data_IF_807924481507
#
_entry.id   IF_807924481507
#
_cell.length_a   1.000
_cell.length_b   1.000
_cell.length_c   1.000
_cell.angle_alpha   90.00
_cell.angle_beta   90.00
_cell.angle_gamma   90.00
#
_symmetry.space_group_name_H-M   'P 1'
#
loop_
_entity.id
_entity.type
_entity.pdbx_description
1 polymer ?
#
# COMPACT_ATOMS: atom_id res chain seq x y z
N UNK A 1 -28.86 -24.85 -3.83
CA UNK A 1 -28.33 -25.65 -3.39
C UNK A 1 -27.96 -24.66 -1.91
N UNK A 2 -28.74 -24.49 -0.47
CA UNK A 2 -27.89 -23.15 -0.17
C UNK A 2 -26.49 -24.01 0.62
N UNK A 3 -25.57 -23.49 0.18
CA UNK A 3 -24.57 -23.99 1.02
C UNK A 3 -24.22 -23.73 2.15
N UNK A 4 -23.71 -24.14 3.34
CA UNK A 4 -23.32 -23.89 4.60
C UNK A 4 -23.06 -22.44 4.53
N UNK A 5 -23.39 -21.99 5.36
CA UNK A 5 -23.00 -20.45 5.86
C UNK A 5 -21.37 -20.60 6.28
N UNK A 6 -20.87 -19.98 5.63
CA UNK A 6 -19.20 -19.93 5.65
C UNK A 6 -19.18 -19.49 7.07
N UNK A 7 -18.57 -20.13 7.98
CA UNK A 7 -17.82 -20.16 9.34
C UNK A 7 -16.57 -19.22 9.26
N UNK A 8 -16.60 -17.45 9.67
CA UNK A 8 -15.81 -16.45 9.36
C UNK A 8 -14.20 -16.79 10.82
N UNK A 9 -15.06 -17.53 11.75
CA UNK A 9 -13.84 -17.61 12.78
C UNK A 9 -12.86 -18.98 12.55
N UNK A 10 -13.45 -20.02 11.71
CA UNK A 10 -13.11 -21.17 11.00
C UNK A 10 -11.88 -20.67 9.94
N UNK A 11 -12.41 -19.72 9.10
CA UNK A 11 -11.34 -18.81 8.41
C UNK A 11 -10.22 -18.25 8.93
N UNK A 12 -10.74 -17.88 9.94
CA UNK A 12 -9.22 -17.16 11.20
C UNK A 12 -8.74 -18.13 11.70
N UNK A 13 -9.15 -19.37 12.05
CA UNK A 13 -8.27 -20.07 12.69
C UNK A 13 -7.71 -20.96 11.60
N UNK A 14 -7.90 -21.26 10.16
CA UNK A 14 -7.05 -21.55 9.63
C UNK A 14 -5.84 -20.43 9.11
N UNK A 15 -6.01 -19.32 8.92
CA UNK A 15 -5.49 -18.33 8.78
C UNK A 15 -4.44 -18.15 9.50
N UNK A 16 -4.42 -18.76 10.75
CA UNK A 16 -3.69 -18.32 12.72
C UNK A 16 -3.01 -19.77 12.27
N UNK A 17 -2.85 -21.03 11.19
CA UNK A 17 -2.34 -22.11 11.43
C UNK A 17 -1.29 -21.89 10.36
N UNK A 18 -1.51 -20.72 9.29
CA UNK A 18 -0.91 -20.43 8.84
C UNK A 18 -1.46 -21.37 6.93
N UNK A 19 -2.68 -21.55 7.22
CA UNK A 19 -3.16 -22.92 6.37
C UNK A 19 -4.06 -21.32 4.75
N UNK A 20 -3.98 -22.30 4.09
CA UNK A 20 -4.10 -21.42 2.66
C UNK A 20 -5.97 -21.52 2.88
N UNK A 21 -6.71 -20.60 2.70
CA UNK A 21 -8.31 -20.83 2.69
C UNK A 21 -8.46 -20.99 1.24
N UNK A 22 -9.46 -21.83 0.99
CA UNK A 22 -9.83 -22.31 -0.03
C UNK A 22 -10.40 -21.49 -1.35
N UNK A 23 -10.75 -21.26 -2.64
CA UNK A 23 -11.11 -20.53 -3.35
C UNK A 23 -12.49 -20.56 -3.48
N UNK A 24 -13.36 -21.33 -2.77
CA UNK A 24 -14.70 -21.20 -3.14
C UNK A 24 -14.86 -20.53 -1.51
N UNK A 25 -14.01 -20.65 -0.20
CA UNK A 25 -14.60 -19.56 1.01
C UNK A 25 -13.78 -17.87 0.35
N UNK A 26 -12.34 -17.85 -0.87
CA UNK A 26 -11.98 -16.15 -0.64
C UNK A 26 -13.89 -16.12 -1.41
N UNK A 27 -14.28 -16.84 -2.40
CA UNK A 27 -15.39 -15.70 -3.48
C UNK A 27 -16.46 -15.75 -1.43
N UNK A 28 -16.78 -16.69 -1.19
CA UNK A 28 -17.68 -16.39 -0.25
C UNK A 28 -17.25 -15.05 0.70
N UNK A 29 -15.89 -14.42 1.32
CA UNK A 29 -15.64 -14.02 1.76
C UNK A 29 -15.93 -12.22 0.72
N UNK A 30 -15.92 -12.20 -0.70
CA UNK A 30 -16.26 -11.08 -1.35
C UNK A 30 -17.64 -11.27 -1.90
N UNK A 31 -18.43 -11.95 -1.95
CA UNK A 31 -19.96 -12.47 -1.88
C UNK A 31 -20.62 -12.28 -0.84
N UNK A 32 -20.27 -12.09 0.03
CA UNK A 32 -21.06 -11.83 1.58
C UNK A 32 -22.06 -10.95 1.51
N UNK A 33 -23.25 -11.15 2.45
CA UNK A 33 -24.49 -10.33 2.45
C UNK A 33 -23.49 -9.10 3.49
N UNK A 34 -24.67 -8.17 3.38
CA UNK A 34 -24.25 -6.91 4.09
C UNK A 34 -24.35 -7.08 5.56
N UNK A 35 -25.00 -7.89 5.58
CA UNK A 35 -25.61 -7.82 7.17
C UNK A 35 -24.36 -8.78 8.06
N UNK A 36 -23.85 -9.44 7.56
CA UNK A 36 -22.70 -10.63 7.85
C UNK A 36 -21.12 -9.42 8.34
N UNK A 37 -20.91 -8.40 8.02
CA UNK A 37 -19.52 -7.44 7.54
C UNK A 37 -19.14 -7.58 8.62
N UNK A 38 -19.59 -7.29 9.75
CA UNK A 38 -19.21 -6.77 10.95
C UNK A 38 -18.30 -8.50 11.32
N UNK A 39 -19.32 -9.67 11.28
CA UNK A 39 -18.53 -10.77 11.50
C UNK A 39 -17.49 -11.17 10.86
N UNK A 40 -17.18 -11.05 9.38
CA UNK A 40 -15.94 -10.64 8.91
C UNK A 40 -15.16 -9.94 9.64
N UNK A 41 -15.04 -8.88 9.60
CA UNK A 41 -14.13 -7.94 10.46
C UNK A 41 -13.95 -8.08 11.73
N UNK A 42 -14.63 -9.50 12.43
CA UNK A 42 -14.12 -9.85 13.61
C UNK A 42 -13.02 -10.80 13.96
N UNK A 43 -13.33 -11.72 12.55
CA UNK A 43 -12.89 -12.95 12.25
C UNK A 43 -11.33 -12.37 11.64
N UNK A 44 -11.65 -11.06 10.79
CA UNK A 44 -10.04 -10.55 9.69
C UNK A 44 -9.02 -9.83 11.32
N UNK A 45 -10.02 -9.16 12.11
CA UNK A 45 -9.33 -8.65 13.69
C UNK A 45 -8.78 -9.77 14.53
N UNK A 46 -9.02 -11.14 14.34
CA UNK A 46 -8.52 -11.80 15.16
C UNK A 46 -7.52 -12.12 14.82
N UNK A 47 -6.81 -12.21 13.77
CA UNK A 47 -6.01 -12.66 12.78
C UNK A 47 -4.54 -11.77 12.52
N UNK A 48 -4.97 -10.50 12.58
CA UNK A 48 -4.34 -9.11 12.64
C UNK A 48 -3.97 -8.70 13.92
N UNK A 49 -5.07 -9.29 14.79
CA UNK A 49 -4.42 -8.72 16.20
C UNK A 49 -3.48 -9.87 16.71
N UNK A 50 -3.58 -10.88 16.40
CA UNK A 50 -2.18 -11.93 16.61
C UNK A 50 -0.94 -11.16 16.38
N UNK A 51 -0.60 -11.30 14.57
CA UNK A 51 0.51 -10.63 14.58
C UNK A 51 0.92 -9.33 14.75
N UNK A 52 0.63 -8.26 14.79
CA UNK A 52 0.09 -6.86 14.65
C UNK A 52 -0.27 -6.36 16.43
N UNK A 53 -1.07 -7.03 17.01
CA UNK A 53 -1.53 -6.11 18.28
C UNK A 53 -2.30 -5.04 17.38
N UNK A 54 -2.50 -4.04 18.73
CA UNK A 54 -3.61 -2.43 18.24
C UNK A 54 -2.44 -1.68 17.39
N UNK A 55 -1.53 -2.05 17.08
CA UNK A 55 -0.62 -1.17 16.25
C UNK A 55 -0.83 -0.74 15.36
N UNK A 56 -0.53 0.39 14.57
CA UNK A 56 -1.00 0.96 13.31
C UNK A 56 0.48 1.68 12.73
N UNK A 57 1.09 1.12 11.48
CA UNK A 57 2.27 2.14 11.26
C UNK A 57 2.18 2.95 10.38
N UNK A 58 2.28 3.77 10.20
CA UNK A 58 2.43 5.19 8.56
C UNK A 58 3.72 5.39 8.62
N UNK A 59 3.31 5.18 6.85
CA UNK A 59 4.19 5.55 6.09
C UNK A 59 3.65 6.45 5.18
N UNK A 60 5.07 7.47 4.96
CA UNK A 60 5.08 8.78 4.27
C UNK A 60 5.51 8.90 2.82
N UNK A 61 4.79 9.27 1.97
CA UNK A 61 5.12 9.09 0.76
C UNK A 61 6.03 10.28 -0.06
N UNK A 62 6.82 10.41 -0.57
CA UNK A 62 7.29 11.19 -1.49
C UNK A 62 7.08 11.07 -2.64
N UNK A 63 6.67 12.04 -3.72
CA UNK A 63 6.68 12.03 -5.10
C UNK A 63 7.92 13.03 -5.77
N UNK A 64 8.95 12.03 -5.91
CA UNK A 64 10.57 12.39 -5.85
C UNK A 64 10.64 13.13 -7.48
N UNK A 65 10.03 11.97 -8.07
CA UNK A 65 9.48 12.82 -9.87
C UNK A 65 8.56 12.84 -10.48
N UNK A 66 7.99 13.57 -10.94
CA UNK A 66 6.40 13.52 -11.41
C UNK A 66 6.33 13.69 -13.12
N UNK A 67 5.48 12.89 -13.79
CA UNK A 67 4.98 13.10 -14.94
C UNK A 67 5.67 12.33 -15.79
N UNK A 68 5.78 12.62 -17.36
CA UNK A 68 6.94 12.00 -18.31
C UNK A 68 7.43 10.14 -17.87
N UNK A 69 6.49 9.86 -17.73
CA UNK A 69 6.47 8.18 -17.56
C UNK A 69 6.29 7.97 -19.01
N UNK A 70 6.75 7.10 -19.78
CA UNK A 70 7.18 6.23 -21.12
C UNK A 70 6.13 4.85 -20.90
N UNK A 71 5.53 5.05 -19.35
CA UNK A 71 4.26 3.62 -19.55
C UNK A 71 3.34 3.92 -19.76
N UNK A 72 2.50 3.23 -20.39
CA UNK A 72 0.94 3.18 -20.68
C UNK A 72 -0.41 3.35 -19.85
N UNK A 73 -0.09 2.88 -18.68
CA UNK A 73 -0.69 2.49 -17.65
C UNK A 73 -1.97 2.96 -17.04
N UNK A 74 -3.19 2.93 -17.57
CA UNK A 74 -4.46 3.42 -17.70
C UNK A 74 -5.06 3.94 -16.63
N UNK A 75 -4.47 3.57 -15.57
CA UNK A 75 -5.06 4.21 -13.89
C UNK A 75 -4.03 5.27 -14.05
N UNK A 76 -3.04 5.66 -14.21
CA UNK A 76 -1.84 6.57 -13.56
C UNK A 76 -2.07 7.88 -14.56
N UNK A 77 -2.27 9.07 -13.87
CA UNK A 77 -1.83 10.64 -13.79
C UNK A 77 -0.54 10.69 -14.59
N UNK A 78 0.30 9.84 -14.35
CA UNK A 78 1.59 10.35 -15.05
C UNK A 78 2.38 9.47 -15.97
N UNK A 79 1.29 8.45 -16.51
CA UNK A 79 1.47 7.50 -17.66
C UNK A 79 1.22 8.63 -18.89
N UNK A 80 1.70 8.12 -20.09
CA UNK A 80 2.22 8.14 -21.40
C UNK A 80 1.09 8.86 -22.24
N UNK A 81 -0.09 7.90 -21.81
CA UNK A 81 -1.44 8.34 -22.34
C UNK A 81 -2.59 8.98 -21.11
N UNK A 82 -1.91 9.70 -20.02
CA UNK A 82 -2.63 10.48 -19.67
C UNK A 82 -3.20 12.18 -20.18
N UNK A 83 -3.72 12.58 -20.38
CA UNK A 83 -4.52 13.57 -20.23
C UNK A 83 -4.48 14.59 -18.67
N UNK A 84 -4.42 13.95 -17.99
CA UNK A 84 -4.64 14.48 -16.49
C UNK A 84 -3.62 15.57 -16.27
N UNK A 85 -4.07 16.99 -15.94
CA UNK A 85 -3.22 18.39 -15.56
C UNK A 85 -3.11 17.89 -14.31
N UNK A 86 -1.46 17.69 -14.38
CA UNK A 86 -0.93 17.25 -12.63
C UNK A 86 0.50 17.88 -12.76
N UNK A 87 1.39 18.45 -11.83
CA UNK A 87 2.65 18.86 -12.21
C UNK A 87 3.37 18.11 -12.45
N UNK A 88 4.18 18.28 -13.20
CA UNK A 88 5.20 17.47 -13.60
C UNK A 88 6.90 18.29 -13.70
N UNK A 89 7.78 17.66 -13.00
CA UNK A 89 8.74 17.88 -12.45
C UNK A 89 10.27 16.53 -12.57
N UNK A 90 11.56 17.11 -13.02
CA UNK A 90 12.30 16.14 -12.53
C UNK A 90 12.65 16.07 -11.43
N UNK A 91 13.64 14.85 -11.30
CA UNK A 91 14.03 14.55 -9.84
C UNK A 91 14.21 16.11 -8.72
N UNK A 92 13.97 16.00 -7.83
CA UNK A 92 14.11 16.60 -6.75
C UNK A 92 15.07 17.38 -6.12
N UNK A 93 15.32 18.59 -6.16
CA UNK A 93 16.43 18.96 -5.37
C UNK A 93 16.86 18.43 -4.15
N UNK A 94 17.53 17.89 -3.59
CA UNK A 94 18.45 17.38 -2.77
C UNK A 94 17.43 17.90 -1.21
N UNK A 95 17.54 19.22 -1.21
CA UNK A 95 16.73 19.78 -0.04
C UNK A 95 15.19 19.87 0.28
N UNK A 96 14.67 19.49 -0.91
CA UNK A 96 13.67 19.38 -0.80
C UNK A 96 12.68 17.98 0.05
N UNK A 97 14.41 17.10 -0.97
CA UNK A 97 14.22 15.41 -0.13
C UNK A 97 14.34 15.69 1.66
N UNK A 98 15.09 16.04 1.69
CA UNK A 98 15.40 16.20 2.83
C UNK A 98 13.64 16.90 3.81
N UNK A 99 13.76 17.64 3.40
CA UNK A 99 12.65 18.43 3.90
C UNK A 99 11.10 17.65 4.24
N UNK A 100 11.10 17.00 3.12
CA UNK A 100 9.94 16.08 3.32
C UNK A 100 10.33 14.40 4.19
N UNK A 101 11.45 14.36 3.87
CA UNK A 101 11.94 13.32 5.35
C UNK A 101 11.81 13.36 6.78
N UNK A 102 12.25 15.00 6.79
CA UNK A 102 12.21 15.69 7.84
C UNK A 102 10.65 15.70 8.29
N UNK A 103 9.71 16.02 7.59
CA UNK A 103 8.36 16.38 8.02
C UNK A 103 7.82 14.58 7.98
N UNK A 104 8.34 13.76 7.46
CA UNK A 104 8.01 12.76 7.68
C UNK A 104 7.97 11.80 9.15
N UNK A 105 8.93 12.56 9.37
CA UNK A 105 9.74 12.34 10.84
C UNK A 105 9.10 12.79 11.79
N UNK A 106 8.32 14.15 11.32
CA UNK A 106 7.78 15.05 12.46
C UNK A 106 6.29 14.35 12.65
N UNK A 107 6.16 14.08 11.56
CA UNK A 107 4.47 12.71 11.49
C UNK A 107 4.61 11.71 11.95
N UNK A 108 5.68 10.97 12.59
CA UNK A 108 6.19 10.30 13.61
C UNK A 108 5.67 9.32 11.91
N UNK A 109 6.25 9.27 10.98
CA UNK A 109 5.78 8.13 9.96
C UNK A 109 7.27 7.11 10.03
N UNK A 110 6.84 6.06 10.40
CA UNK A 110 8.00 4.52 10.79
C UNK A 110 8.62 4.75 9.00
N UNK A 111 7.93 4.67 7.98
CA UNK A 111 8.64 4.64 7.00
C UNK A 111 8.24 5.71 5.65
N UNK A 112 9.63 6.53 5.36
CA UNK A 112 9.84 7.16 4.27
C UNK A 112 9.70 6.54 2.64
N UNK A 113 8.65 6.81 1.93
CA UNK A 113 8.85 5.71 0.91
C UNK A 113 8.96 7.03 -0.60
N UNK A 114 10.04 7.03 -1.07
CA UNK A 114 10.60 7.99 -2.49
C UNK A 114 10.00 6.99 -3.60
N UNK A 115 9.60 7.67 -4.16
CA UNK A 115 8.90 7.45 -5.76
C UNK A 115 9.44 8.26 -6.75
N UNK A 116 9.34 8.00 -8.16
CA UNK A 116 9.23 8.20 -8.91
C UNK A 116 8.36 8.22 -10.16
N UNK A 117 8.48 8.70 -11.22
CA UNK A 117 7.75 8.62 -12.52
C UNK A 117 8.68 7.66 -13.30
N UNK A 118 8.33 6.49 -14.08
CA UNK A 118 9.48 6.43 -15.21
C UNK A 118 9.15 4.73 -15.45
N UNK A 119 9.66 4.08 -16.08
CA UNK A 119 9.66 2.83 -16.35
C UNK A 119 10.53 2.29 -15.55
N UNK A 120 11.92 2.26 -15.33
CA UNK A 120 13.09 2.25 -14.77
C UNK A 120 14.12 3.42 -14.45
N UNK A 121 14.81 3.69 -13.56
CA UNK A 121 15.51 4.50 -12.73
C UNK A 121 16.56 5.04 -14.07
N UNK A 122 16.70 5.91 -14.64
CA UNK A 122 17.91 6.44 -15.27
C UNK A 122 19.65 6.35 -14.78
N UNK A 123 20.17 6.34 -14.92
CA UNK A 123 21.65 6.07 -13.94
C UNK A 123 21.98 7.46 -13.45
N UNK A 124 21.87 8.88 -14.02
CA UNK A 124 21.79 9.70 -13.08
C UNK A 124 21.03 10.20 -12.49
N UNK A 125 19.62 9.73 -12.39
CA UNK A 125 18.58 10.01 -11.59
C UNK A 125 18.81 8.83 -10.20
N UNK A 126 19.27 7.85 -10.94
CA UNK A 126 19.67 6.64 -9.77
C UNK A 126 20.95 6.90 -8.79
N UNK A 127 22.18 7.66 -9.06
CA UNK A 127 22.75 7.89 -8.33
C UNK A 127 22.31 9.14 -7.42
N UNK A 128 21.57 10.05 -7.64
CA UNK A 128 20.63 10.99 -6.76
C UNK A 128 19.67 10.50 -5.93
N UNK A 129 19.13 9.42 -6.24
CA UNK A 129 18.18 8.09 -5.25
C UNK A 129 19.20 7.71 -4.39
N UNK A 130 20.31 7.15 -4.70
CA UNK A 130 21.15 6.53 -3.85
C UNK A 130 21.67 7.65 -2.73
N UNK A 131 22.29 8.50 -3.25
CA UNK A 131 22.77 9.54 -1.96
C UNK A 131 21.61 9.91 -1.73
N UNK A 132 20.44 10.63 -1.74
CA UNK A 132 19.22 10.80 -0.97
C UNK A 132 18.87 9.87 -0.17
N UNK A 133 18.82 8.27 -0.65
CA UNK A 133 19.13 7.68 0.63
C UNK A 133 19.89 7.38 1.55
N UNK A 134 21.32 7.49 1.29
CA UNK A 134 22.26 7.72 2.50
C UNK A 134 21.92 8.75 3.22
N UNK A 135 21.61 9.37 2.77
CA UNK A 135 21.57 10.87 3.69
C UNK A 135 20.40 10.82 4.37
N UNK A 136 19.04 10.74 3.84
CA UNK A 136 18.34 10.20 4.78
C UNK A 136 18.26 9.36 6.04
N UNK A 137 19.03 8.30 5.60
CA UNK A 137 18.87 7.18 6.60
C UNK A 137 20.42 7.61 7.73
N UNK A 138 21.20 8.63 7.47
CA UNK A 138 22.02 9.16 8.32
C UNK A 138 21.25 10.15 9.38
N UNK A 139 20.08 10.57 8.96
CA UNK A 139 19.97 11.94 9.74
C UNK A 139 18.34 11.48 10.76
N UNK A 140 17.75 10.32 10.18
CA UNK A 140 16.57 9.95 10.52
C UNK A 140 16.14 8.41 10.84
N UNK A 141 15.99 7.61 11.82
CA UNK A 141 15.15 6.64 12.25
C UNK A 141 14.34 6.66 12.06
N UNK A 142 14.48 6.08 10.57
CA UNK A 142 13.03 5.24 9.92
C UNK A 142 13.52 4.69 8.77
N UNK A 143 12.35 3.59 8.55
CA UNK A 143 12.70 2.90 7.52
C UNK A 143 12.41 3.50 5.77
N UNK A 144 13.42 3.76 4.82
CA UNK A 144 13.32 4.02 3.44
C UNK A 144 12.73 2.84 2.89
N UNK A 145 11.55 3.24 2.07
CA UNK A 145 11.29 2.69 0.86
C UNK A 145 11.58 3.16 -0.22
N UNK A 146 12.16 2.59 -1.62
CA UNK A 146 12.07 2.87 -3.11
C UNK A 146 11.03 2.83 -3.63
N UNK A 147 10.35 3.46 -4.30
CA UNK A 147 9.63 2.76 -5.79
C UNK A 147 9.78 3.62 -7.14
N UNK A 148 10.71 2.83 -7.90
CA UNK A 148 11.81 3.10 -8.73
C UNK A 148 11.53 2.66 -10.19
N UNK A 149 10.11 2.16 -10.52
CA UNK A 149 9.68 0.74 -11.63
C UNK A 149 10.40 -0.45 -11.52
N UNK A 150 10.56 -0.27 -13.13
CA UNK A 150 11.52 -1.81 -13.09
C UNK A 150 13.01 -2.08 -12.84
N UNK A 151 13.41 -2.89 -12.01
CA UNK A 151 14.87 -3.12 -11.35
C UNK A 151 15.49 -4.28 -11.90
N UNK A 152 16.79 -3.90 -12.56
CA UNK A 152 17.83 -5.33 -12.25
C UNK A 152 18.19 -5.98 -10.78
N UNK A 153 18.97 -6.87 -11.01
CA UNK A 153 19.49 -7.43 -9.86
C UNK A 153 20.71 -6.48 -9.05
N UNK A 154 21.02 -5.61 -10.44
CA UNK A 154 22.62 -4.69 -10.09
C UNK A 154 21.84 -3.29 -9.33
N UNK A 155 20.45 -2.69 -9.49
CA UNK A 155 19.69 -1.97 -9.24
C UNK A 155 19.87 -2.14 -7.92
N UNK A 156 18.90 -3.63 -7.44
CA UNK A 156 18.63 -3.98 -6.29
C UNK A 156 19.82 -4.11 -5.24
N UNK A 157 21.18 -4.93 -5.68
CA UNK A 157 21.98 -4.81 -4.98
C UNK A 157 22.58 -3.15 -4.11
N UNK A 158 22.71 -2.31 -5.31
CA UNK A 158 22.90 -0.98 -5.07
C UNK A 158 22.11 -0.35 -3.92
N UNK A 159 20.54 -0.51 -4.42
CA UNK A 159 19.75 0.26 -3.15
C UNK A 159 19.94 -0.20 -1.70
N UNK A 160 20.39 -1.62 -1.77
CA UNK A 160 20.44 -2.01 -0.43
C UNK A 160 21.70 -2.20 -0.18
N UNK A 161 23.08 -1.74 -0.63
CA UNK A 161 24.26 -1.16 -0.06
C UNK A 161 23.91 0.58 0.50
N UNK A 162 23.27 0.93 -0.78
CA UNK A 162 22.64 2.65 -0.07
C UNK A 162 22.24 2.79 1.01
N UNK A 163 21.25 1.77 1.75
CA UNK A 163 20.69 1.48 2.89
C UNK A 163 18.92 1.08 2.99
N UNK A 164 18.39 1.01 1.81
CA UNK A 164 17.04 1.05 1.82
C UNK A 164 16.47 -0.26 2.64
N UNK A 165 15.81 -0.32 3.15
CA UNK A 165 14.88 -1.04 3.92
C UNK A 165 13.73 -2.13 3.29
N UNK A 166 13.44 -1.28 2.43
CA UNK A 166 11.96 -1.70 1.49
C UNK A 166 12.12 -1.37 -0.02
N UNK A 167 11.83 -2.18 -1.14
CA UNK A 167 11.53 -1.89 -2.45
C UNK A 167 10.10 -2.22 -2.35
N UNK A 168 8.96 -1.04 -3.31
CA UNK A 168 7.94 -0.92 -3.70
C UNK A 168 7.93 -1.48 -5.12
N UNK A 169 6.78 -2.50 -5.82
CA UNK A 169 6.90 -2.26 -6.64
C UNK A 169 5.81 -3.24 -6.82
N UNK A 170 4.28 -2.43 -7.24
CA UNK A 170 3.28 -3.22 -7.31
C UNK A 170 3.31 -4.22 -8.51
N UNK A 171 2.44 -5.06 -8.25
CA UNK A 171 1.67 -6.46 -8.96
C UNK A 171 0.64 -5.73 -9.93
N UNK A 172 -0.15 -5.01 -9.27
CA UNK A 172 -1.19 -3.69 -9.51
C UNK A 172 -2.78 -4.47 -9.95
N UNK A 173 -2.59 -5.89 -10.36
CA UNK A 173 -4.19 -6.71 -10.79
C UNK A 173 -3.22 -8.23 -10.69
N UNK A 174 -4.09 -8.93 -11.33
CA UNK A 174 -3.99 -10.32 -11.44
C UNK A 174 -3.50 -10.25 -12.76
N UNK A 175 -2.64 -11.77 -13.21
CA UNK A 175 -1.93 -11.98 -14.43
C UNK A 175 -2.98 -11.86 -15.12
N UNK A 176 -4.31 -12.16 -15.47
CA UNK A 176 -5.15 -12.40 -16.67
C UNK A 176 -5.76 -10.65 -16.99
N UNK A 177 -5.58 -9.98 -15.64
CA UNK A 177 -6.31 -8.58 -15.95
C UNK A 177 -4.94 -7.65 -16.15
N UNK A 178 -4.09 -8.02 -16.31
CA UNK A 178 -3.08 -7.62 -16.61
C UNK A 178 -2.74 -6.75 -17.69
N UNK A 179 -3.23 -6.97 -18.99
CA UNK A 179 -3.26 -6.44 -20.51
C UNK A 179 -4.11 -5.52 -21.00
N UNK A 180 -5.30 -5.71 -19.53
CA UNK A 180 -6.48 -4.41 -19.94
C UNK A 180 -5.63 -3.41 -19.15
N UNK A 181 -4.79 -2.94 -18.50
CA UNK A 181 -4.34 -1.78 -17.80
C UNK A 181 -3.08 -1.84 -18.07
N UNK A 182 -2.20 -2.25 -18.78
CA UNK A 182 -0.74 -1.96 -19.36
C UNK A 182 -0.68 -2.88 -20.68
N UNK A 183 -0.03 -2.20 -21.63
CA UNK A 183 0.60 -3.35 -22.25
C UNK A 183 1.83 -2.36 -22.85
N UNK A 184 2.99 -1.70 -22.16
CA UNK A 184 4.35 -1.55 -22.27
C UNK A 184 5.18 -2.20 -21.35
N UNK A 185 4.39 -2.85 -20.50
CA UNK A 185 5.26 -4.11 -19.74
C UNK A 185 4.29 -5.33 -19.27
N UNK A 186 4.91 -6.45 -19.02
CA UNK A 186 4.28 -7.73 -18.95
C UNK A 186 3.76 -7.71 -17.05
N UNK A 187 3.59 -8.61 -16.83
CA UNK A 187 2.86 -9.40 -15.31
C UNK A 187 4.41 -9.62 -15.21
N UNK A 188 4.60 -10.80 -15.97
CA UNK A 188 6.34 -11.06 -15.38
C UNK A 188 7.27 -10.46 -15.06
N UNK A 189 7.15 -9.21 -16.04
CA UNK A 189 8.00 -8.57 -15.69
C UNK A 189 8.45 -7.49 -13.96
N UNK A 190 6.91 -7.50 -13.89
CA UNK A 190 6.79 -6.92 -12.09
C UNK A 190 7.00 -8.22 -11.15
N UNK A 191 6.91 -9.31 -11.35
CA UNK A 191 6.92 -10.55 -10.89
C UNK A 191 8.38 -10.53 -10.89
N UNK A 192 9.16 -10.40 -11.92
CA UNK A 192 10.78 -10.15 -12.04
C UNK A 192 11.23 -9.19 -10.68
N UNK A 193 10.51 -8.09 -11.27
CA UNK A 193 11.44 -7.32 -10.23
C UNK A 193 11.14 -7.36 -8.52
N UNK A 194 10.10 -8.18 -8.23
CA UNK A 194 9.56 -8.65 -6.82
C UNK A 194 10.20 -9.75 -6.43
N UNK A 195 10.68 -10.92 -7.12
CA UNK A 195 11.60 -11.88 -7.08
C UNK A 195 13.38 -11.06 -6.98
N UNK A 196 13.63 -10.16 -7.50
CA UNK A 196 14.88 -9.74 -7.30
C UNK A 196 14.92 -9.20 -6.14
N UNK A 197 13.99 -8.45 -5.85
CA UNK A 197 14.15 -8.25 -4.33
C UNK A 197 13.90 -8.76 -2.86
N UNK A 198 13.13 -10.01 -3.43
CA UNK A 198 13.02 -11.26 -2.32
C UNK A 198 14.43 -11.99 -1.98
N UNK A 199 15.36 -11.85 -3.24
CA UNK A 199 16.87 -12.73 -3.19
C UNK A 199 17.33 -11.73 -2.72
N UNK A 200 17.69 -10.29 -2.10
CA UNK A 200 18.01 -9.66 -1.12
C UNK A 200 17.60 -9.37 0.56
N UNK A 201 18.54 -8.36 1.19
CA UNK A 201 18.11 -8.32 2.90
C UNK A 201 16.59 -7.11 3.02
N UNK A 202 16.21 -6.50 1.63
CA UNK A 202 15.54 -5.89 1.76
C UNK A 202 14.15 -6.52 1.68
N UNK A 203 13.08 -5.69 2.43
CA UNK A 203 11.36 -6.46 2.08
C UNK A 203 10.72 -6.00 1.08
N UNK A 204 10.17 -7.06 0.64
CA UNK A 204 9.32 -6.82 -0.73
C UNK A 204 7.80 -5.77 -0.04
N UNK A 205 7.66 -4.96 -1.00
CA UNK A 205 6.49 -4.64 -0.93
C UNK A 205 5.78 -4.46 -2.48
N UNK A 206 4.93 -5.13 -2.16
CA UNK A 206 3.72 -4.89 -3.57
C UNK A 206 2.52 -5.50 -3.74
N UNK A 207 1.64 -4.95 -4.05
CA UNK A 207 0.09 -5.11 -3.81
C UNK A 207 -0.71 -4.59 -4.88
N UNK A 208 -1.79 -4.11 -4.73
CA UNK A 208 -2.81 -3.53 -6.30
C UNK A 208 -3.58 -2.49 -6.42
N UNK A 209 -4.03 -2.14 -7.01
CA UNK A 209 -5.53 -1.74 -7.35
C UNK A 209 -6.79 -1.90 -7.44
N UNK A 210 -8.02 -2.03 -7.19
CA UNK A 210 -8.79 -2.60 -6.84
C UNK A 210 -9.86 -1.27 -7.46
N UNK A 211 -10.68 -1.59 -8.37
CA UNK A 211 -11.62 -1.03 -8.88
C UNK A 211 -11.50 -0.35 -10.18
N UNK A 212 -10.52 -0.93 -10.74
CA UNK A 212 -10.03 -1.11 -12.15
C UNK A 212 -11.16 -1.74 -13.48
N UNK A 213 -12.09 -2.16 -12.93
CA UNK A 213 -12.99 -3.25 -14.07
C UNK A 213 -12.65 -4.71 -13.88
N UNK A 214 -11.84 -5.06 -12.41
CA UNK A 214 -11.57 -6.90 -12.12
C UNK A 214 -12.84 -6.94 -11.60
N UNK A 215 -12.70 -8.66 -12.16
CA UNK A 215 -13.75 -9.20 -11.31
C UNK A 215 -13.08 -9.70 -10.23
N UNK A 216 -13.53 -10.75 -9.11
CA UNK A 216 -13.92 -11.43 -8.03
C UNK A 216 -12.59 -12.71 -7.99
N UNK A 217 -12.72 -12.85 -9.03
CA UNK A 217 -11.37 -13.86 -9.28
C UNK A 217 -9.91 -13.07 -9.52
N UNK A 218 -9.83 -12.11 -10.04
CA UNK A 218 -8.79 -10.99 -10.07
C UNK A 218 -8.23 -10.66 -9.15
N UNK A 219 -8.93 -10.45 -8.17
CA UNK A 219 -8.75 -9.83 -6.17
C UNK A 219 -7.89 -11.08 -5.88
N UNK A 220 -8.75 -12.54 -5.72
CA UNK A 220 -8.12 -13.65 -5.36
C UNK A 220 -6.96 -13.79 -5.72
N UNK A 221 -6.80 -14.19 -7.49
CA UNK A 221 -5.60 -14.36 -8.30
C UNK A 221 -4.56 -13.33 -7.74
N UNK A 222 -4.90 -12.01 -7.19
CA UNK A 222 -3.73 -11.02 -7.01
C UNK A 222 -3.32 -11.03 -5.61
N UNK A 223 -4.21 -11.87 -4.89
CA UNK A 223 -3.86 -12.02 -3.20
C UNK A 223 -3.15 -13.22 -3.14
N UNK A 224 -3.60 -13.86 -3.55
CA UNK A 224 -2.49 -15.35 -3.98
C UNK A 224 -1.14 -15.17 -4.64
N UNK A 225 -0.94 -14.08 -5.78
CA UNK A 225 0.38 -14.12 -6.49
C UNK A 225 1.09 -13.46 -5.63
N UNK A 226 0.90 -12.25 -4.51
CA UNK A 226 0.88 -11.91 -3.62
C UNK A 226 1.73 -12.72 -2.41
N UNK A 227 0.93 -13.62 -2.00
CA UNK A 227 1.29 -14.73 -1.06
C UNK A 227 2.27 -15.73 -1.82
N UNK A 228 2.55 -16.09 -2.64
CA UNK A 228 3.38 -17.24 -3.18
C UNK A 228 4.52 -16.61 -3.53
N UNK A 229 4.81 -15.13 -3.92
CA UNK A 229 5.94 -14.32 -3.97
C UNK A 229 6.55 -14.06 -2.46
N UNK A 230 5.60 -14.84 -1.47
CA UNK A 230 5.87 -13.90 0.28
C UNK A 230 6.14 -12.48 0.51
N UNK A 231 5.44 -11.88 -0.46
CA UNK A 231 5.27 -10.06 -0.26
C UNK A 231 5.40 -9.84 0.94
N UNK A 232 6.30 -8.81 1.75
CA UNK A 232 6.10 -8.38 3.12
C UNK A 232 5.13 -7.31 3.73
N UNK A 233 4.80 -6.43 2.65
CA UNK A 233 4.22 -5.40 2.78
C UNK A 233 3.24 -5.21 1.94
N UNK A 234 2.26 -5.07 1.86
CA UNK A 234 0.91 -5.31 0.71
C UNK A 234 0.18 -3.81 0.85
N UNK A 235 -0.16 -2.96 0.00
CA UNK A 235 -0.60 -1.72 -0.20
C UNK A 235 -2.06 -1.82 -1.27
N UNK A 236 -3.22 -1.82 -0.23
CA UNK A 236 -4.35 -2.33 -1.28
C UNK A 236 -4.89 -0.77 -1.47
N UNK A 237 -4.93 -0.59 -2.82
CA UNK A 237 -5.22 0.76 -2.98
C UNK A 237 -6.60 0.49 -3.96
N UNK A 238 -7.17 1.32 -3.50
CA UNK A 238 -8.80 1.80 -4.33
C UNK A 238 -8.81 2.86 -5.25
N UNK A 239 -9.06 2.39 -6.23
CA UNK A 239 -8.73 3.45 -7.49
C UNK A 239 -9.43 4.84 -7.30
N UNK A 240 -8.83 5.63 -7.38
CA UNK A 240 -8.95 7.04 -7.76
C UNK A 240 -9.25 7.40 -9.41
N UNK A 241 -10.59 7.71 -9.32
CA UNK A 241 -10.71 7.78 -10.93
C UNK A 241 -10.03 9.55 -11.37
N UNK A 242 -9.05 9.80 -12.12
CA UNK A 242 -8.42 10.54 -12.54
C UNK A 242 -9.26 11.21 -13.85
N UNK A 243 -9.35 12.48 -13.78
CA UNK A 243 -9.79 13.27 -14.79
C UNK A 243 -8.73 13.59 -16.36
N UNK A 244 -8.94 12.89 -17.11
CA UNK A 244 -7.93 12.77 -18.18
C UNK A 244 -6.97 11.20 -18.60
N UNK A 245 -7.47 10.48 -17.57
CA UNK A 245 -6.61 9.30 -17.66
C UNK A 245 -8.00 8.13 -18.43
N UNK A 246 -7.60 7.26 -18.57
CA UNK A 246 -8.32 6.59 -19.31
C UNK A 246 -9.37 5.35 -18.40
N UNK A 247 -9.30 5.72 -17.35
CA UNK A 247 -10.16 5.07 -16.48
C UNK A 247 -10.80 6.45 -15.98
N UNK A 248 -11.27 7.40 -16.32
CA UNK A 248 -11.74 8.38 -15.35
C UNK A 248 -12.90 8.45 -14.89
N UNK A 249 -13.61 7.22 -15.61
CA UNK A 249 -15.29 6.83 -15.96
C UNK A 249 -15.49 5.77 -14.97
N UNK A 250 -14.64 5.43 -14.57
CA UNK A 250 -14.65 4.43 -13.77
C UNK A 250 -15.50 5.00 -12.08
N UNK A 251 -16.59 4.15 -11.68
CA UNK A 251 -17.47 4.24 -10.54
C UNK A 251 -16.46 4.36 -9.58
N UNK A 252 -17.41 4.88 -8.09
CA UNK A 252 -16.68 4.96 -6.69
C UNK A 252 -17.11 3.51 -6.16
N UNK A 253 -16.45 2.62 -5.49
CA UNK A 253 -16.65 1.64 -5.27
C UNK A 253 -17.40 1.45 -3.86
N UNK A 254 -18.14 0.76 -3.57
CA UNK A 254 -18.82 0.48 -2.10
C UNK A 254 -17.77 0.14 -0.91
N UNK A 255 -18.12 1.00 -0.11
CA UNK A 255 -17.28 0.85 1.25
C UNK A 255 -17.13 -0.51 1.82
N UNK A 256 -18.51 -0.72 1.98
CA UNK A 256 -18.51 -2.55 2.35
C UNK A 256 -17.59 -3.47 1.15
N UNK A 257 -17.40 -3.53 -0.36
CA UNK A 257 -16.87 -4.36 -1.15
C UNK A 257 -15.61 -3.80 -0.59
N UNK A 258 -14.94 -3.02 -0.27
CA UNK A 258 -13.58 -2.80 0.27
C UNK A 258 -13.19 -3.33 1.59
N UNK A 259 -13.86 -3.17 2.31
CA UNK A 259 -13.54 -3.91 3.65
C UNK A 259 -13.36 -5.51 3.81
N UNK A 260 -14.96 -5.90 2.80
CA UNK A 260 -14.61 -7.04 2.09
C UNK A 260 -13.07 -7.82 1.33
N UNK A 261 -12.51 -6.91 0.61
CA UNK A 261 -11.23 -7.04 -0.02
C UNK A 261 -9.94 -7.01 1.32
N UNK A 262 -10.05 -6.23 1.97
CA UNK A 262 -9.16 -6.42 3.43
C UNK A 262 -9.38 -7.30 3.97
N UNK A 263 -10.97 -7.70 4.29
CA UNK A 263 -11.20 -9.20 5.11
C UNK A 263 -10.29 -10.56 4.61
N UNK A 264 -10.63 -10.30 3.30
CA UNK A 264 -10.30 -11.76 2.16
C UNK A 264 -8.31 -11.28 2.19
N UNK A 265 -8.01 -9.87 2.25
CA UNK A 265 -6.44 -9.81 2.00
C UNK A 265 -5.87 -10.53 3.63
N UNK A 266 -6.45 -10.05 4.39
CA UNK A 266 -6.04 -10.55 5.86
C UNK A 266 -5.98 -12.09 6.07
N UNK A 267 -7.10 -12.81 5.51
CA UNK A 267 -7.49 -14.41 5.43
C UNK A 267 -5.88 -14.97 4.43
N UNK A 268 -5.85 -14.31 3.48
CA UNK A 268 -4.71 -15.05 2.72
C UNK A 268 -3.35 -14.66 2.72
N UNK A 269 -3.08 -13.30 4.13
CA UNK A 269 -1.99 -12.84 3.84
C UNK A 269 -2.00 -13.01 5.37
N UNK A 270 -1.86 -13.85 6.16
CA UNK A 270 -2.05 -13.59 7.78
C UNK A 270 -1.26 -12.43 8.50
N UNK A 271 -0.31 -12.54 8.39
CA UNK A 271 1.02 -12.11 9.03
C UNK A 271 1.75 -10.91 8.29
N UNK A 272 1.04 -10.88 7.19
CA UNK A 272 1.82 -9.62 5.91
C UNK A 272 1.04 -8.26 6.71
N UNK A 273 1.95 -7.14 6.22
CA UNK A 273 1.65 -5.55 6.55
C UNK A 273 0.48 -5.53 5.78
N UNK A 274 -0.59 -5.39 6.05
CA UNK A 274 -1.51 -4.26 4.91
C UNK A 274 -1.41 -3.35 5.42
N UNK A 275 -1.62 -2.64 4.30
CA UNK A 275 -1.43 -1.26 4.16
C UNK A 275 -3.00 -0.81 3.27
N UNK A 276 -4.16 0.12 4.05
CA UNK A 276 -4.82 0.93 3.18
C UNK A 276 -3.91 1.90 2.94
N UNK A 277 -4.63 1.67 0.89
CA UNK A 277 -3.29 3.25 0.38
C UNK A 277 -4.06 4.13 -0.48
N UNK A 278 -3.91 4.50 -1.47
CA UNK A 278 -3.96 5.14 -1.80
C UNK A 278 -5.85 5.10 -2.39
N UNK A 279 -6.80 6.28 -2.29
CA UNK A 279 -8.25 5.92 -2.67
C UNK A 279 -9.19 5.86 -1.26
N UNK A 280 -9.04 5.84 0.14
CA UNK A 280 -9.77 5.52 0.95
C UNK A 280 -10.43 6.23 1.83
N UNK A 281 -10.08 7.54 1.56
CA UNK A 281 -11.28 9.05 1.29
C UNK A 281 -11.95 8.44 0.83
N UNK A 282 -11.69 8.18 -0.36
CA UNK A 282 -13.01 8.32 -1.64
C UNK A 282 -13.65 7.54 -1.19
N UNK A 283 -13.11 6.12 -1.23
CA UNK A 283 -14.11 4.90 -1.37
C UNK A 283 -14.34 4.37 0.10
N UNK A 284 -14.05 4.25 1.20
CA UNK A 284 -14.31 3.93 2.84
C UNK A 284 -15.14 4.84 3.66
N UNK A 285 -14.46 6.35 3.26
CA UNK A 285 -15.64 7.40 3.35
C UNK A 285 -15.71 7.06 5.23
N UNK A 286 -16.76 7.14 5.71
CA UNK A 286 -17.15 7.09 7.46
C UNK A 286 -16.52 6.04 7.39
N UNK A 287 -16.60 5.12 6.91
CA UNK A 287 -16.30 3.56 7.24
C UNK A 287 -14.42 3.27 7.45
N UNK A 288 -13.82 4.08 6.92
CA UNK A 288 -12.46 4.30 7.62
C UNK A 288 -11.67 3.50 8.40
N UNK A 289 -12.17 3.97 9.66
CA UNK A 289 -11.66 3.06 10.79
C UNK A 289 -11.80 1.83 10.98
N UNK A 290 -13.35 1.16 9.89
CA UNK A 290 -13.06 -0.35 10.31
C UNK A 290 -12.39 -1.17 9.20
N UNK A 291 -11.32 -0.36 8.20
CA UNK A 291 -10.21 -0.61 7.40
C UNK A 291 -9.27 -1.09 8.46
N UNK A 292 -9.26 -0.73 9.85
CA UNK A 292 -7.62 -0.93 10.35
C UNK A 292 -8.44 -2.43 11.26
N UNK A 293 -9.16 -2.75 11.29
CA UNK A 293 -9.39 -4.05 11.99
C UNK A 293 -9.04 -5.31 10.98
N UNK A 294 -9.16 -5.12 9.72
CA UNK A 294 -8.25 -6.17 8.78
C UNK A 294 -6.82 -5.46 8.21
N UNK A 295 -6.68 -4.31 8.64
CA UNK A 295 -5.41 -3.43 8.04
C UNK A 295 -4.71 -3.14 9.20
N UNK A 296 -3.20 -3.20 8.88
CA UNK A 296 -2.30 -2.50 10.25
C UNK A 296 -1.32 -1.06 9.79
N UNK A 297 -1.55 -0.71 9.23
CA UNK A 297 -0.53 0.45 8.49
C UNK A 297 -1.49 0.84 7.54
N UNK A 298 -1.36 2.91 7.20
CA UNK A 298 -1.55 4.09 6.22
C UNK A 298 -0.81 4.62 5.98
N UNK A 299 -1.11 5.81 5.10
CA UNK A 299 -0.16 6.69 4.12
C UNK A 299 -0.79 7.33 4.96
N UNK A 300 0.12 8.61 5.41
CA UNK A 300 -0.01 10.07 6.56
C UNK A 300 0.09 10.69 5.08
N UNK A 301 -0.73 11.83 4.72
CA UNK A 301 -0.11 12.75 4.25
C UNK A 301 -0.86 12.93 2.28
N UNK A 302 -0.34 13.49 2.15
CA UNK A 302 -0.78 13.16 0.42
C UNK A 302 -0.20 12.09 -0.22
N UNK A 303 -1.06 11.97 -1.27
CA UNK A 303 -0.45 10.90 -2.76
C UNK A 303 0.65 11.28 -3.78
N UNK A 304 0.47 10.62 -4.68
CA UNK A 304 1.81 10.60 -5.80
C UNK A 304 1.11 12.05 -6.71
N UNK A 305 -0.35 12.20 -6.95
CA UNK A 305 -1.05 13.65 -7.43
C UNK A 305 -1.99 13.91 -6.71
N UNK A 306 -2.64 13.12 -5.68
CA UNK A 306 -3.89 13.84 -4.90
C UNK A 306 -4.07 13.81 -3.57
N UNK A 307 -4.68 14.63 -3.14
CA UNK A 307 -4.24 14.64 -1.43
C UNK A 307 -5.20 13.47 -0.50
N UNK A 308 -4.01 13.46 0.45
CA UNK A 308 -4.76 12.72 1.10
C UNK A 308 -5.63 13.52 2.41
N UNK A 309 -6.37 12.89 3.42
CA UNK A 309 -6.26 13.36 4.57
C UNK A 309 -5.64 14.30 5.27
N UNK A 310 -5.91 14.58 6.14
CA UNK A 310 -4.78 15.92 7.59
C UNK A 310 -4.38 14.71 8.42
N UNK A 311 -3.17 14.58 8.97
CA UNK A 311 -2.15 14.04 9.87
C UNK A 311 -3.17 13.87 11.17
N UNK A 312 -3.90 15.28 11.58
CA UNK A 312 -4.86 14.75 12.49
C UNK A 312 -6.04 14.25 12.63
N UNK A 313 -6.69 14.35 11.25
CA UNK A 313 -7.58 13.37 11.26
C UNK A 313 -7.21 11.77 11.21
N UNK A 314 -5.81 11.52 10.81
CA UNK A 314 -5.53 10.23 10.94
C UNK A 314 -5.35 9.88 12.35
N UNK A 315 -4.46 10.91 13.08
CA UNK A 315 -4.29 10.31 14.32
C UNK A 315 -5.44 10.03 15.03
N UNK A 316 -6.58 11.14 15.03
CA UNK A 316 -8.01 10.84 15.64
C UNK A 316 -8.38 9.68 14.96
N UNK A 317 -8.59 9.38 13.91
CA UNK A 317 -9.12 8.24 13.51
C UNK A 317 -8.93 6.79 14.03
N UNK A 318 -7.24 6.75 14.05
CA UNK A 318 -6.41 5.87 15.24
C UNK A 318 -6.97 5.28 16.46
N UNK A 319 -7.17 6.54 17.18
CA UNK A 319 -7.22 7.15 18.35
C UNK A 319 -8.71 6.35 18.91
N UNK A 320 -9.77 6.75 18.39
CA UNK A 320 -11.26 6.89 18.18
C UNK A 320 -11.55 5.29 18.25
N UNK A 321 -10.88 4.21 16.68
CA UNK A 321 -10.62 3.29 16.78
C UNK A 321 -10.20 2.15 18.10
N UNK A 322 -9.70 2.82 19.04
CA UNK A 322 -9.19 2.17 20.26
C UNK A 322 -7.60 1.75 19.44
N UNK A 323 -7.37 1.96 18.62
CA UNK A 323 -5.66 1.45 18.07
C UNK A 323 -4.90 2.30 18.65
N UNK A 324 -3.36 2.31 18.62
CA UNK A 324 -1.77 3.04 18.35
C UNK A 324 -1.30 3.10 17.79
N UNK A 325 -0.70 4.20 17.57
CA UNK A 325 0.35 4.24 16.77
C UNK A 325 2.00 3.31 16.71
N UNK A 326 2.24 2.93 15.78
CA UNK A 326 3.31 2.35 16.13
C UNK A 326 4.87 3.33 15.80
N UNK A 327 5.56 3.20 16.49
CA UNK A 327 6.77 3.90 16.58
C UNK A 327 7.72 3.26 15.37
N UNK A 328 9.06 4.02 15.08
CA UNK A 328 9.55 3.90 14.49
C UNK A 328 10.64 2.57 14.33
N UNK A 329 10.50 2.37 16.01
CA UNK A 329 11.41 0.97 16.67
C UNK A 329 10.28 -0.04 16.25
N UNK A 330 9.12 -0.03 16.10
CA UNK A 330 8.16 -1.09 16.28
C UNK A 330 7.31 -1.22 17.54
N UNK A 331 7.56 -0.45 18.10
CA UNK A 331 6.93 -0.44 20.05
C UNK A 331 5.87 0.56 19.59
N UNK A 332 4.66 0.21 20.91
CA UNK A 332 3.40 1.28 20.54
C UNK A 332 3.69 2.34 21.02
N UNK A 333 3.21 3.54 20.30
CA UNK A 333 3.38 4.92 20.83
C UNK A 333 2.57 5.10 22.07
N UNK A 334 3.48 6.21 22.91
CA UNK A 334 2.68 6.35 24.04
C UNK A 334 1.12 7.15 24.25
N UNK A 335 0.64 7.78 25.18
CA UNK A 335 -0.46 8.57 24.94
C UNK A 335 0.39 10.01 24.56
N UNK A 336 0.75 10.14 25.97
CA UNK A 336 1.55 10.94 25.71
C UNK A 336 2.13 11.73 24.67
N UNK A 337 2.65 10.93 24.04
CA UNK A 337 3.69 11.32 22.40
C UNK A 337 2.46 11.62 21.53
N UNK A 338 1.47 10.77 21.75
CA UNK A 338 0.23 10.97 20.82
C UNK A 338 -0.67 12.09 20.79
N UNK A 339 -0.65 12.76 21.77
CA UNK A 339 -1.05 14.06 22.25
C UNK A 339 -0.19 15.03 21.86
N UNK A 340 0.93 15.19 21.83
CA UNK A 340 1.73 15.85 21.04
C UNK A 340 1.89 15.99 19.38
N UNK A 341 2.03 15.15 19.19
CA UNK A 341 1.40 14.76 17.64
C UNK A 341 0.19 15.40 17.03
N UNK A 342 -1.05 15.17 18.08
CA UNK A 342 -2.33 15.91 17.81
C UNK A 342 -1.98 17.10 18.15
N UNK A 343 -1.47 17.91 19.31
CA UNK A 343 -1.12 19.10 19.03
C UNK A 343 -0.63 20.05 18.10
N UNK A 344 0.44 19.15 17.63
CA UNK A 344 1.49 19.51 16.35
C UNK A 344 0.86 20.22 14.59
N UNK A 345 0.34 18.50 14.66
CA UNK A 345 -0.82 19.11 13.67
C UNK A 345 -2.17 19.77 13.50
N UNK A 346 -2.11 20.60 14.99
CA UNK A 346 -3.29 21.46 14.57
C UNK A 346 -2.54 22.71 14.40
N UNK A 347 -1.18 23.12 14.56
CA UNK A 347 -0.37 24.47 14.09
C UNK A 347 -0.51 24.29 12.90
#
# INVERSE_FOLDING_TARGET
>A
MITAATNWNDLADQALAGELISRDDARAVLAAPDDVLLDQLAAAYRVRRHYHGNRVRLHFLLNAQSGLCPEDCHYCSQSSVSGAEIEKYPFMAREKILAAAERAASLNAGTFCMVISGRTPGGRVFDKVLDAVREVKSKYDMHVCACLGLLTEDHVRKLEEAGVDQVNHNLNSSPRFHEEIVTTHTFDDRVATVEHVARSGMKTCSGGIIGMGENDEDVIDLALSLRELNVRSVPVNFLIPIPGTPFESRGALDPRRCLRVLCLYRFILPSQEIRIAGGREVHLRSMQPLGLYAANSIFIGDYLTTPGQTARADYEMIRDAGFVLEAPDGAALDAERLEELLAAASA
#
